data_IF_319469743788
#
_entry.id   IF_319469743788
#
_cell.length_a   1.000
_cell.length_b   1.000
_cell.length_c   1.000
_cell.angle_alpha   90.00
_cell.angle_beta   90.00
_cell.angle_gamma   90.00
#
_symmetry.space_group_name_H-M   'P 1'
#
loop_
_entity.id
_entity.type
_entity.pdbx_description
1 polymer ?
#
# COMPACT_ATOMS: atom_id res chain seq x y z
N UNK A 1 -20.10 -5.03 9.96
CA UNK A 1 -18.59 -4.93 9.32
C UNK A 1 -18.11 -3.50 9.96
N UNK A 2 -17.22 -3.72 10.60
CA UNK A 2 -16.18 -2.33 11.07
C UNK A 2 -15.65 -2.45 9.56
N UNK A 3 -15.93 -1.27 9.27
CA UNK A 3 -14.76 -0.20 8.14
C UNK A 3 -13.64 -0.36 9.07
N UNK A 4 -12.60 -1.18 8.44
CA UNK A 4 -11.01 -1.40 9.54
C UNK A 4 -10.77 0.20 9.58
N UNK A 5 -10.88 0.54 10.70
CA UNK A 5 -10.74 2.21 10.78
C UNK A 5 -9.21 2.34 10.70
N UNK A 6 -8.57 2.87 10.00
CA UNK A 6 -7.35 3.41 9.74
C UNK A 6 -6.78 2.33 8.77
N UNK A 7 -7.06 1.18 8.37
CA UNK A 7 -6.46 0.54 7.17
C UNK A 7 -6.02 1.19 6.39
N UNK A 8 -6.65 1.71 5.53
CA UNK A 8 -5.59 3.14 4.55
C UNK A 8 -4.71 3.61 4.95
N UNK A 9 -4.51 4.59 6.34
CA UNK A 9 -4.00 4.81 7.24
C UNK A 9 -2.33 3.76 7.41
N UNK A 10 -2.41 2.79 8.01
CA UNK A 10 -1.95 1.76 8.02
C UNK A 10 -1.05 1.72 6.65
N UNK A 11 -1.33 1.17 5.56
CA UNK A 11 -1.16 0.75 4.39
C UNK A 11 -0.34 1.60 3.27
N UNK A 12 -0.82 3.00 3.66
CA UNK A 12 -0.23 4.08 3.51
C UNK A 12 0.99 4.39 4.30
N UNK A 13 1.07 4.60 5.69
CA UNK A 13 2.62 4.19 6.20
C UNK A 13 3.59 3.59 5.65
N UNK A 14 3.03 1.96 5.84
CA UNK A 14 3.82 1.49 5.12
C UNK A 14 4.60 1.16 3.59
N UNK A 15 4.12 2.33 3.29
CA UNK A 15 4.53 2.88 1.78
C UNK A 15 5.28 3.66 2.01
N UNK A 16 4.73 5.06 2.56
CA UNK A 16 5.79 5.95 2.79
C UNK A 16 7.05 5.85 3.42
N UNK A 17 7.02 4.98 4.46
CA UNK A 17 7.62 4.16 4.84
C UNK A 17 9.02 3.65 4.12
N UNK A 18 8.89 2.88 3.29
CA UNK A 18 9.60 2.38 2.17
C UNK A 18 10.37 3.35 0.58
N UNK A 19 9.85 4.76 1.50
CA UNK A 19 11.01 5.43 0.43
C UNK A 19 9.51 6.00 -0.98
N UNK A 20 8.00 5.06 -0.73
CA UNK A 20 7.09 5.36 -1.95
C UNK A 20 6.23 6.49 -1.84
N UNK A 21 5.94 7.55 -2.90
CA UNK A 21 5.17 7.91 -2.80
C UNK A 21 3.41 7.67 -3.77
N UNK A 22 2.10 7.64 -3.03
CA UNK A 22 1.43 7.51 -3.40
C UNK A 22 0.20 8.70 -4.02
N UNK A 23 0.58 8.16 -5.53
CA UNK A 23 0.01 9.83 -6.08
C UNK A 23 -1.74 9.20 -6.76
N UNK A 24 -1.87 7.74 -6.52
CA UNK A 24 -3.18 7.28 -6.79
C UNK A 24 -3.52 6.89 -6.06
N UNK A 25 -5.05 6.88 -5.29
CA UNK A 25 -5.21 5.41 -4.68
C UNK A 25 -6.44 5.10 -5.31
N UNK A 26 -7.35 4.08 -5.50
CA UNK A 26 -8.48 3.29 -5.40
C UNK A 26 -8.75 2.37 -4.85
N UNK A 27 -10.50 2.97 -3.79
CA UNK A 27 -10.62 2.43 -2.69
C UNK A 27 -11.88 1.66 -3.65
N UNK A 28 -12.25 0.22 -3.36
CA UNK A 28 -13.74 -0.08 -3.96
C UNK A 28 -14.26 -0.81 -2.97
N UNK A 29 -15.45 -1.24 -2.74
CA UNK A 29 -16.12 -2.21 -2.23
C UNK A 29 -16.99 -3.05 -3.61
N UNK A 30 -16.94 -4.20 -3.58
CA UNK A 30 -17.73 -5.06 -3.83
C UNK A 30 -18.09 -6.20 -3.76
N UNK A 31 -19.34 -6.48 -3.53
CA UNK A 31 -19.90 -7.80 -3.04
C UNK A 31 -19.27 -8.06 -1.05
N UNK A 32 -19.31 -7.03 -0.65
CA UNK A 32 -18.69 -7.54 0.53
C UNK A 32 -17.02 -7.40 0.60
N UNK A 33 -16.62 -7.46 0.15
CA UNK A 33 -15.22 -7.25 0.02
C UNK A 33 -14.12 -6.06 -0.17
N UNK A 34 -13.78 -4.96 -0.10
CA UNK A 34 -12.72 -4.51 0.03
C UNK A 34 -11.57 -4.74 -0.94
N UNK A 35 -11.69 -3.88 -2.40
CA UNK A 35 -9.99 -3.95 -3.33
C UNK A 35 -9.88 -2.62 -3.29
N UNK A 36 -8.32 -2.44 -2.85
CA UNK A 36 -7.59 -1.43 -3.30
C UNK A 36 -6.49 -1.35 -3.73
N UNK A 37 -6.34 -0.38 -4.56
CA UNK A 37 -5.23 -0.24 -5.35
C UNK A 37 -4.31 1.16 -4.91
N UNK A 38 -2.93 0.75 -5.25
CA UNK A 38 -2.27 2.09 -4.92
C UNK A 38 -1.47 2.46 -5.69
N UNK A 39 -1.59 2.94 -6.46
CA UNK A 39 -0.07 3.35 -7.41
C UNK A 39 0.93 4.22 -7.00
N UNK A 40 1.79 3.84 -6.78
CA UNK A 40 2.88 4.54 -5.99
C UNK A 40 4.27 4.37 -6.92
N UNK A 41 4.99 5.55 -6.75
CA UNK A 41 6.40 5.39 -7.19
C UNK A 41 7.68 5.93 -6.21
N UNK A 42 8.36 5.80 -6.67
CA UNK A 42 10.15 6.18 -5.66
C UNK A 42 9.79 7.62 -5.80
N UNK A 43 10.50 7.95 -4.57
CA UNK A 43 10.50 9.70 -4.32
C UNK A 43 11.45 10.42 -5.60
N UNK A 44 12.18 9.85 -6.36
CA UNK A 44 12.26 10.24 -7.93
C UNK A 44 11.59 10.08 -8.71
N UNK A 45 10.47 9.62 -8.64
CA UNK A 45 9.48 9.84 -9.23
C UNK A 45 8.93 9.10 -10.08
N UNK A 46 9.96 7.91 -10.30
CA UNK A 46 10.06 6.41 -11.05
C UNK A 46 9.06 5.16 -10.47
N UNK A 47 9.17 4.25 -11.69
CA UNK A 47 8.69 3.01 -11.28
C UNK A 47 9.72 2.27 -9.85
N UNK A 48 9.05 1.57 -9.10
CA UNK A 48 9.83 1.02 -8.40
C UNK A 48 10.58 -0.70 -9.03
N UNK A 49 11.54 -0.62 -9.12
CA UNK A 49 12.06 -1.99 -10.07
C UNK A 49 12.78 -2.61 -9.07
N UNK A 50 13.61 -2.14 -7.90
CA UNK A 50 14.52 -3.09 -7.06
C UNK A 50 13.77 -3.70 -6.23
N UNK A 51 14.09 -5.46 -6.91
CA UNK A 51 13.40 -6.48 -6.40
C UNK A 51 13.38 -6.71 -4.83
N UNK A 52 14.47 -6.75 -3.92
CA UNK A 52 14.66 -6.86 -2.64
C UNK A 52 14.03 -5.66 -1.93
N UNK A 53 13.56 -4.49 -2.51
CA UNK A 53 13.14 -3.48 -1.96
C UNK A 53 11.28 -3.77 -2.01
N UNK A 54 11.22 -4.42 -2.87
CA UNK A 54 9.85 -5.10 -3.30
C UNK A 54 9.00 -5.98 -2.46
N UNK A 55 10.07 -7.05 -1.89
CA UNK A 55 10.48 -8.12 -1.20
C UNK A 55 10.01 -7.62 0.01
N UNK A 56 10.44 -6.82 0.80
CA UNK A 56 11.03 -6.05 2.33
C UNK A 56 9.31 -5.62 2.47
N UNK A 57 8.92 -4.42 1.45
CA UNK A 57 7.64 -4.10 0.83
C UNK A 57 6.61 -5.16 1.79
N UNK A 58 6.66 -5.95 0.51
CA UNK A 58 5.39 -7.03 0.38
C UNK A 58 5.43 -7.54 2.29
N UNK A 59 6.63 -7.97 2.85
CA UNK A 59 6.58 -8.89 3.94
C UNK A 59 5.99 -7.66 4.80
N UNK A 60 6.45 -6.37 4.82
CA UNK A 60 6.10 -5.24 5.71
C UNK A 60 4.48 -5.10 6.29
N UNK A 61 3.90 -5.03 4.86
CA UNK A 61 2.58 -4.92 3.94
C UNK A 61 2.01 -6.13 4.63
N UNK A 62 1.84 -7.30 4.60
CA UNK A 62 1.51 -8.69 5.43
C UNK A 62 1.03 -8.54 6.68
N UNK A 63 2.51 -8.43 7.39
CA UNK A 63 2.66 -8.15 9.30
C UNK A 63 1.65 -6.84 9.12
N UNK A 64 1.69 -6.12 8.64
CA UNK A 64 0.88 -5.06 9.32
C UNK A 64 -0.76 -5.57 9.03
N UNK A 65 -1.12 -6.06 7.96
CA UNK A 65 -2.64 -6.48 7.50
C UNK A 65 -2.68 -7.89 8.48
N UNK A 66 -2.05 -8.63 8.51
CA UNK A 66 -2.20 -10.13 9.52
C UNK A 66 -3.01 -9.91 10.72
#
# INVERSE_FOLDING_TARGET
>A
SEDRLGLLHRISNVLTRHDLNIHVARISTEKGAAIDTFYVRTMSGGKPTDENKLDELKRALETELG
#
